data_IF_928184596117
#
_entry.id   IF_928184596117
#
_cell.length_a   1.000
_cell.length_b   1.000
_cell.length_c   1.000
_cell.angle_alpha   90.00
_cell.angle_beta   90.00
_cell.angle_gamma   90.00
#
_symmetry.space_group_name_H-M   'P 1'
#
loop_
_entity.id
_entity.type
_entity.pdbx_description
1 polymer ?
#
# COMPACT_ATOMS: atom_id res chain seq x y z
N UNK A 1 -1.56 16.10 16.10
CA UNK A 1 -1.94 14.43 16.05
C UNK A 1 -1.33 13.40 16.25
N UNK A 2 -2.51 13.02 17.32
CA UNK A 2 -1.95 11.52 17.91
C UNK A 2 -1.85 10.91 16.99
N UNK A 3 -0.45 10.01 16.85
CA UNK A 3 0.15 8.70 16.34
C UNK A 3 -1.09 7.64 17.11
N UNK A 4 -2.28 7.19 16.67
CA UNK A 4 -2.65 5.90 17.39
C UNK A 4 -1.36 4.70 16.98
N UNK A 5 -1.30 4.28 18.39
CA UNK A 5 -0.50 3.06 19.15
C UNK A 5 -1.39 1.78 18.29
N UNK A 6 -0.48 0.87 17.25
CA UNK A 6 -1.53 -0.05 16.14
C UNK A 6 -1.73 -1.64 17.33
N UNK A 7 -0.49 -1.85 18.60
CA UNK A 7 -0.73 -3.00 18.98
C UNK A 7 -1.03 -2.95 20.81
N UNK A 8 -1.80 -3.50 20.67
CA UNK A 8 -2.08 -3.69 22.66
C UNK A 8 -1.13 -4.92 22.63
N UNK A 9 0.09 -4.92 22.95
CA UNK A 9 0.95 -6.18 23.72
C UNK A 9 1.96 -5.13 24.42
N UNK A 10 2.62 -5.24 25.41
CA UNK A 10 3.58 -5.19 26.33
C UNK A 10 4.53 -4.39 25.73
N UNK A 11 3.97 -3.22 26.78
CA UNK A 11 5.24 -2.02 26.58
C UNK A 11 7.17 -2.29 26.32
N UNK A 12 7.84 -1.71 25.26
CA UNK A 12 8.84 -2.39 25.32
C UNK A 12 9.38 -1.09 26.14
N UNK A 13 10.42 -1.17 26.54
CA UNK A 13 11.21 -0.65 27.44
C UNK A 13 11.53 0.99 26.82
N UNK A 14 11.43 2.22 27.09
CA UNK A 14 11.94 3.57 26.38
C UNK A 14 13.13 3.82 26.28
N UNK A 15 14.38 3.30 25.48
CA UNK A 15 15.37 3.15 25.30
C UNK A 15 15.55 2.62 23.82
N UNK A 16 15.27 3.49 23.20
CA UNK A 16 16.11 4.25 22.06
C UNK A 16 14.91 4.68 20.74
N UNK A 17 14.58 5.64 21.43
CA UNK A 17 13.43 6.87 20.16
C UNK A 17 14.86 7.59 19.28
N UNK A 18 14.29 6.73 18.62
CA UNK A 18 14.61 7.74 17.03
C UNK A 18 13.29 8.24 16.42
N UNK A 19 12.81 9.25 17.13
CA UNK A 19 11.99 10.36 16.88
C UNK A 19 12.16 10.87 15.51
N UNK A 20 11.73 10.27 14.50
CA UNK A 20 11.15 11.45 13.29
C UNK A 20 11.25 12.58 13.38
N UNK A 21 10.93 13.49 14.12
CA UNK A 21 10.79 14.58 14.32
C UNK A 21 9.90 15.25 13.25
N UNK A 22 8.96 15.71 12.74
CA UNK A 22 8.88 16.44 11.33
C UNK A 22 9.55 17.92 11.11
N UNK A 23 10.06 18.20 12.32
CA UNK A 23 10.93 19.41 12.11
C UNK A 23 12.47 19.47 11.48
N UNK A 24 12.70 18.60 11.72
CA UNK A 24 14.37 17.90 11.57
C UNK A 24 14.67 18.21 10.47
N UNK A 25 15.70 18.79 9.83
CA UNK A 25 16.14 18.52 8.56
C UNK A 25 16.77 17.51 8.14
N UNK A 26 15.94 17.35 6.94
CA UNK A 26 16.89 16.09 5.71
C UNK A 26 18.02 15.65 6.24
N UNK A 27 18.32 14.21 6.98
CA UNK A 27 19.46 13.73 7.02
C UNK A 27 19.92 12.94 5.92
N UNK A 28 20.73 12.40 5.30
CA UNK A 28 21.09 11.87 4.19
C UNK A 28 20.47 10.39 4.81
N UNK A 29 19.94 9.62 4.12
CA UNK A 29 19.05 8.19 3.90
C UNK A 29 20.04 7.28 4.86
N UNK A 30 19.75 7.11 5.71
CA UNK A 30 19.73 6.01 7.01
C UNK A 30 19.09 4.91 5.87
N UNK A 31 19.83 3.71 5.60
CA UNK A 31 19.30 3.04 5.00
C UNK A 31 18.25 2.44 5.55
N UNK A 32 17.01 1.89 5.02
CA UNK A 32 15.72 1.86 5.91
C UNK A 32 16.12 -0.01 6.69
N UNK A 33 16.97 -0.84 6.10
CA UNK A 33 17.43 -1.62 7.07
C UNK A 33 18.08 -1.00 8.43
N UNK A 34 18.83 -0.54 8.27
CA UNK A 34 19.36 0.05 9.14
C UNK A 34 18.55 0.78 10.80
N UNK A 35 17.27 0.99 10.24
CA UNK A 35 16.15 1.65 11.16
C UNK A 35 15.48 0.68 11.63
N UNK A 36 16.06 -0.46 11.67
CA UNK A 36 15.04 -1.74 12.33
C UNK A 36 13.85 -1.87 11.73
N UNK A 37 13.59 -1.88 10.84
CA UNK A 37 12.48 -1.85 10.19
C UNK A 37 11.51 -3.20 9.96
N UNK A 38 10.50 -3.52 10.08
CA UNK A 38 9.90 -4.37 9.56
C UNK A 38 8.80 -4.64 8.97
N UNK A 39 8.09 -5.72 8.54
CA UNK A 39 6.74 -5.76 7.67
C UNK A 39 6.31 -6.48 8.72
N UNK A 40 5.24 -5.88 9.18
CA UNK A 40 3.85 -6.36 9.94
C UNK A 40 2.24 -6.86 9.29
N UNK A 41 1.99 -7.98 9.39
CA UNK A 41 0.74 -8.21 8.81
C UNK A 41 -0.56 -7.28 9.88
N UNK A 42 -1.22 -6.25 9.41
CA UNK A 42 -2.02 -5.43 9.96
C UNK A 42 -3.85 -5.48 10.10
N UNK A 43 -4.50 -5.30 10.71
CA UNK A 43 -6.12 -5.74 10.29
C UNK A 43 -6.60 -4.61 9.46
N UNK A 44 -7.41 -5.65 8.50
CA UNK A 44 -8.35 -3.81 7.60
C UNK A 44 -8.38 -2.59 8.25
N UNK A 45 -9.15 -2.44 9.29
CA UNK A 45 -9.51 -1.53 10.51
C UNK A 45 -8.40 -0.51 10.27
N UNK A 46 -7.51 -0.86 10.82
CA UNK A 46 -5.83 -0.08 10.84
C UNK A 46 -5.19 0.59 9.65
N UNK A 47 -5.21 -0.68 8.84
CA UNK A 47 -4.62 -0.01 6.98
C UNK A 47 -6.05 0.81 6.62
N UNK A 48 -7.21 1.17 6.86
CA UNK A 48 -8.04 1.81 6.72
C UNK A 48 -7.53 3.14 6.99
N UNK A 49 -6.92 2.67 8.46
CA UNK A 49 -6.97 4.23 9.06
C UNK A 49 -5.86 5.10 8.36
N UNK A 50 -4.54 4.43 8.57
CA UNK A 50 -3.28 4.50 7.54
C UNK A 50 -3.41 4.94 5.95
N UNK A 51 -4.52 4.52 5.32
CA UNK A 51 -4.55 4.92 4.04
C UNK A 51 -5.28 6.20 4.21
N UNK A 52 -5.72 6.59 5.44
CA UNK A 52 -6.91 7.56 5.24
C UNK A 52 -5.64 8.86 5.68
N UNK A 53 -4.59 8.58 6.92
CA UNK A 53 -4.03 9.49 7.23
C UNK A 53 -2.90 9.94 6.06
N UNK A 54 -2.71 9.14 5.06
CA UNK A 54 -1.23 9.11 4.44
C UNK A 54 -1.51 9.36 2.87
N UNK A 55 -3.15 8.61 2.55
CA UNK A 55 -3.37 8.77 0.85
C UNK A 55 -3.71 9.63 0.16
N UNK A 56 -3.15 10.44 -0.42
CA UNK A 56 -3.34 11.89 -1.60
C UNK A 56 -4.38 12.27 -1.89
N UNK A 57 -4.89 10.80 -2.74
CA UNK A 57 -5.72 10.88 -3.69
C UNK A 57 -6.92 10.41 -3.38
N UNK A 58 -7.20 9.09 -2.73
CA UNK A 58 -8.17 7.96 -2.76
C UNK A 58 -8.03 7.70 -0.73
N UNK A 59 -8.15 8.56 0.09
CA UNK A 59 -7.89 8.43 1.31
C UNK A 59 -8.65 7.42 2.01
N UNK A 60 -10.10 6.71 1.11
CA UNK A 60 -10.75 6.37 1.82
C UNK A 60 -10.52 4.93 1.06
N UNK A 61 -10.69 3.55 2.13
CA UNK A 61 -11.16 2.28 1.32
C UNK A 61 -11.68 1.64 3.01
N UNK A 62 -12.98 1.06 2.89
CA UNK A 62 -13.73 0.62 3.87
C UNK A 62 -13.20 -0.72 4.22
N UNK A 63 -13.06 -0.92 5.48
CA UNK A 63 -12.52 -2.55 5.87
C UNK A 63 -13.06 -3.37 5.05
N UNK A 64 -14.60 -3.45 5.36
CA UNK A 64 -15.65 -4.37 4.14
C UNK A 64 -14.88 -4.36 2.72
N UNK A 65 -14.29 -3.69 2.54
CA UNK A 65 -14.10 -3.68 0.94
C UNK A 65 -12.64 -4.67 0.71
N UNK A 66 -11.88 -5.06 1.87
CA UNK A 66 -10.41 -5.66 1.95
C UNK A 66 -11.10 -7.33 2.67
N UNK A 67 -11.38 -7.22 3.64
CA UNK A 67 -12.13 -8.63 4.18
C UNK A 67 -12.67 -9.44 3.64
N UNK A 68 -13.49 -8.93 2.71
CA UNK A 68 -14.58 -9.85 1.74
C UNK A 68 -13.93 -10.71 0.39
N UNK A 69 -12.82 -10.19 0.29
CA UNK A 69 -12.31 -10.78 -0.60
C UNK A 69 -11.43 -12.38 -0.40
N UNK A 70 -11.09 -13.42 -1.21
CA UNK A 70 -10.80 -14.65 -1.22
C UNK A 70 -9.46 -14.43 -0.73
N UNK A 71 -8.73 -13.70 -1.47
CA UNK A 71 -7.30 -12.91 -0.73
C UNK A 71 -6.72 -11.71 -0.74
N UNK A 72 -7.00 -11.35 0.69
CA UNK A 72 -6.52 -10.19 1.23
C UNK A 72 -5.79 -9.95 2.25
N UNK A 73 -4.18 -9.32 2.19
CA UNK A 73 -4.16 -8.91 3.21
C UNK A 73 -3.23 -7.45 2.92
N UNK A 74 -2.81 -7.00 4.38
CA UNK A 74 -2.59 -5.63 5.03
C UNK A 74 -1.06 -5.60 5.19
N UNK A 75 -0.21 -4.91 4.57
CA UNK A 75 1.34 -5.00 5.37
C UNK A 75 1.41 -3.65 5.98
N UNK A 76 1.60 -3.23 7.04
CA UNK A 76 2.82 -1.78 7.55
C UNK A 76 4.33 -2.16 7.88
N UNK A 77 5.13 -1.04 7.14
CA UNK A 77 6.43 -0.85 7.65
C UNK A 77 6.30 -0.35 8.55
N UNK A 78 7.02 -0.60 10.11
CA UNK A 78 7.11 -0.41 10.96
C UNK A 78 8.38 -0.53 11.56
N UNK A 79 8.40 0.87 12.61
CA UNK A 79 9.26 0.58 13.48
C UNK A 79 9.30 1.11 15.01
N UNK A 80 9.64 0.20 16.13
CA UNK A 80 9.43 0.70 17.34
C UNK A 80 8.09 0.49 17.34
N UNK A 81 6.64 -0.20 16.86
CA UNK A 81 5.45 -0.16 17.16
C UNK A 81 5.10 0.88 16.44
N UNK A 82 5.62 1.61 15.52
CA UNK A 82 5.06 2.44 15.24
C UNK A 82 4.95 1.99 13.72
N UNK A 83 3.82 2.52 12.95
CA UNK A 83 3.40 2.39 11.60
C UNK A 83 4.41 3.81 10.99
N UNK A 84 4.90 3.45 9.61
CA UNK A 84 5.49 4.55 8.40
C UNK A 84 4.90 4.38 7.24
N UNK A 85 4.51 2.99 6.68
CA UNK A 85 3.71 2.81 5.72
C UNK A 85 3.17 2.18 5.90
N UNK A 86 1.70 1.56 4.43
CA UNK A 86 0.84 0.90 4.38
C UNK A 86 0.91 0.37 3.06
N UNK A 87 0.53 -0.70 2.94
CA UNK A 87 0.39 -1.74 1.50
C UNK A 87 -0.93 -2.47 1.49
N UNK A 88 -1.87 -2.60 0.57
CA UNK A 88 -3.08 -3.17 0.57
C UNK A 88 -3.58 -4.17 -0.57
N UNK A 89 -3.11 -5.61 -0.75
CA UNK A 89 -3.53 -6.27 -1.56
C UNK A 89 -4.94 -6.87 -1.37
N UNK A 90 -5.69 -7.41 -2.63
CA UNK A 90 -6.87 -7.65 -2.38
C UNK A 90 -6.89 -8.69 -4.00
N UNK A 91 -7.75 -9.31 -4.01
CA UNK A 91 -7.81 -10.37 -5.39
C UNK A 91 -8.62 -8.63 -6.48
N UNK A 92 -8.30 -8.80 -7.73
CA UNK A 92 -8.61 -7.63 -8.57
C UNK A 92 -9.81 -7.49 -8.28
N UNK A 93 -10.18 -5.99 -8.58
CA UNK A 93 -11.43 -5.45 -8.95
C UNK A 93 -11.97 -5.82 -10.24
N UNK A 94 -11.03 -5.67 -11.22
CA UNK A 94 -11.55 -6.23 -12.66
C UNK A 94 -11.67 -7.37 -12.65
N UNK A 95 -12.86 -7.98 -13.22
CA UNK A 95 -13.54 -9.48 -13.13
C UNK A 95 -12.68 -9.81 -13.89
N UNK A 96 -12.20 -9.75 -15.32
CA UNK A 96 -11.42 -10.11 -16.18
C UNK A 96 -10.06 -10.69 -15.81
N UNK A 97 -9.27 -9.94 -14.69
CA UNK A 97 -8.27 -10.06 -13.67
C UNK A 97 -8.20 -10.98 -12.45
N UNK A 98 -9.95 -11.14 -11.82
CA UNK A 98 -9.51 -12.00 -10.80
C UNK A 98 -9.95 -13.36 -11.59
N UNK A 99 -8.73 -13.95 -11.49
CA UNK A 99 -8.20 -15.27 -11.71
C UNK A 99 -8.06 -16.31 -11.00
N UNK A 100 -8.05 -15.67 -9.96
CA UNK A 100 -7.06 -16.45 -8.35
C UNK A 100 -6.17 -17.00 -8.39
N UNK A 101 -5.45 -16.51 -9.54
CA UNK A 101 -3.64 -16.38 -9.58
C UNK A 101 -2.92 -14.90 -9.57
N UNK A 102 -3.94 -14.08 -9.19
CA UNK A 102 -3.69 -12.70 -9.52
C UNK A 102 -3.97 -11.85 -8.23
N UNK A 103 -2.72 -10.80 -7.69
CA UNK A 103 -3.39 -10.03 -6.43
C UNK A 103 -3.31 -8.55 -7.30
N UNK A 104 -4.08 -7.19 -6.59
CA UNK A 104 -4.20 -6.16 -6.76
C UNK A 104 -3.50 -5.35 -5.74
N UNK A 105 -2.33 -4.45 -5.90
CA UNK A 105 -2.14 -3.95 -4.88
C UNK A 105 -3.01 -2.44 -4.87
N UNK A 106 -4.45 -2.67 -4.51
CA UNK A 106 -5.32 -1.52 -4.13
C UNK A 106 -4.62 0.05 -3.59
N UNK A 107 -3.89 -0.08 -2.24
CA UNK A 107 -3.49 0.89 -1.40
C UNK A 107 -2.20 1.12 -1.00
N UNK A 108 -1.26 1.79 -2.02
CA UNK A 108 0.13 2.54 -0.95
C UNK A 108 -0.13 3.53 -0.38
N UNK A 109 0.18 3.61 0.86
CA UNK A 109 0.42 5.46 1.51
C UNK A 109 1.96 4.99 2.57
N UNK A 110 2.36 5.96 2.43
CA UNK A 110 3.90 6.54 3.29
C UNK A 110 3.61 7.62 3.97
N UNK A 111 3.91 7.64 5.09
CA UNK A 111 4.11 8.36 6.13
C UNK A 111 4.68 9.70 5.10
N UNK A 112 4.49 10.97 5.47
CA UNK A 112 5.63 12.13 4.83
C UNK A 112 7.12 12.11 5.34
N UNK A 113 6.75 11.73 6.43
CA UNK A 113 8.63 11.64 7.26
C UNK A 113 9.47 9.99 6.33
N UNK A 114 8.95 10.13 5.63
CA UNK A 114 9.80 8.43 5.69
C UNK A 114 10.74 8.78 4.13
N UNK A 115 11.84 8.54 4.25
CA UNK A 115 12.59 8.15 3.49
C UNK A 115 12.27 7.83 1.88
N UNK A 116 13.12 8.43 0.85
CA UNK A 116 13.01 8.34 0.05
C UNK A 116 13.55 6.42 -0.12
N UNK A 117 12.48 5.87 -1.30
CA UNK A 117 12.55 4.52 -1.24
C UNK A 117 11.79 3.63 -0.81
N UNK A 118 11.31 4.17 0.43
CA UNK A 118 10.35 3.57 1.06
C UNK A 118 9.08 2.53 0.66
N UNK A 119 8.25 3.35 -0.38
CA UNK A 119 7.35 2.55 -1.35
C UNK A 119 7.86 1.04 -2.08
N UNK A 120 9.28 1.10 -2.66
CA UNK A 120 9.97 0.22 -3.73
C UNK A 120 10.22 -0.74 -2.40
N UNK A 121 10.74 -0.59 -1.31
CA UNK A 121 10.89 -1.54 -0.08
C UNK A 121 10.03 -2.00 0.54
N UNK A 122 9.01 -1.31 0.57
CA UNK A 122 7.93 -2.07 1.06
C UNK A 122 7.63 -3.20 -0.14
N UNK A 123 7.35 -2.79 -0.95
CA UNK A 123 6.70 -3.65 -1.81
C UNK A 123 7.62 -4.54 -2.17
N UNK A 124 8.78 -4.88 -2.41
CA UNK A 124 9.24 -5.55 -2.52
C UNK A 124 9.71 -6.78 -1.35
N UNK A 125 9.47 -6.00 -0.47
CA UNK A 125 9.29 -7.26 1.29
C UNK A 125 7.42 -8.00 1.11
N UNK A 126 6.57 -7.23 0.55
CA UNK A 126 5.07 -7.68 0.74
C UNK A 126 4.87 -8.43 -0.62
N UNK A 127 6.00 -8.44 -1.68
CA UNK A 127 6.20 -9.22 -2.71
C UNK A 127 6.69 -11.04 -2.01
N UNK A 128 7.51 -10.75 -1.76
CA UNK A 128 7.83 -12.11 -0.96
C UNK A 128 7.67 -12.70 -0.25
N UNK A 129 6.88 -11.56 0.84
CA UNK A 129 5.41 -12.51 2.02
C UNK A 129 4.26 -13.13 1.48
N UNK A 130 3.97 -12.55 -0.13
CA UNK A 130 2.70 -12.86 -0.88
C UNK A 130 3.13 -14.15 -1.43
N UNK A 131 4.30 -14.79 -1.80
CA UNK A 131 5.21 -15.32 -2.49
C UNK A 131 5.29 -16.16 -1.67
N UNK A 132 5.57 -16.70 -0.68
CA UNK A 132 5.80 -17.48 0.50
C UNK A 132 4.09 -18.07 1.11
N UNK A 133 3.66 -16.99 1.12
CA UNK A 133 1.75 -17.09 1.73
C UNK A 133 1.23 -18.10 0.82
N UNK A 134 1.45 -17.63 -0.29
CA UNK A 134 0.24 -18.35 -1.02
C UNK A 134 1.00 -18.34 -3.08
N UNK A 135 1.21 -19.28 -2.93
CA UNK A 135 2.15 -20.07 -4.17
C UNK A 135 1.13 -19.83 -5.48
N UNK A 136 0.13 -19.92 -5.48
CA UNK A 136 -0.86 -19.75 -6.59
C UNK A 136 -1.03 -18.85 -7.03
N UNK A 137 -0.62 -17.78 -6.19
CA UNK A 137 -0.46 -16.08 -6.66
C UNK A 137 0.65 -15.95 -7.71
N UNK A 138 0.75 -15.90 -9.09
CA UNK A 138 1.42 -15.92 -10.02
C UNK A 138 1.93 -14.31 -10.48
N UNK A 139 0.95 -13.33 -9.99
CA UNK A 139 1.02 -11.78 -10.46
C UNK A 139 0.47 -10.92 -10.07
N UNK A 140 1.07 -9.73 -9.75
CA UNK A 140 0.44 -8.80 -9.12
C UNK A 140 -0.06 -7.90 -9.88
N UNK A 141 -0.92 -6.89 -9.78
CA UNK A 141 -1.40 -6.13 -10.50
C UNK A 141 -1.53 -4.19 -9.55
N UNK A 142 -1.42 -3.08 -10.12
CA UNK A 142 -1.75 -2.45 -9.60
C UNK A 142 -1.88 -1.46 -10.94
N UNK A 143 -2.71 0.22 -10.47
CA UNK A 143 -3.15 1.08 -11.07
C UNK A 143 -2.96 2.38 -10.77
N UNK A 144 -1.79 2.98 -11.70
CA UNK A 144 -1.26 4.28 -11.35
C UNK A 144 -2.28 5.40 -12.14
N UNK A 145 -2.65 6.47 -11.30
CA UNK A 145 -3.05 7.14 -11.47
C UNK A 145 -2.20 8.52 -12.11
N UNK A 146 -2.37 8.72 -13.49
CA UNK A 146 -1.23 9.74 -14.23
C UNK A 146 -1.35 10.91 -14.41
N UNK A 147 -2.47 11.43 -13.67
CA UNK A 147 -2.85 13.29 -13.08
C UNK A 147 -1.85 12.97 -11.85
N UNK A 148 -1.42 12.18 -11.11
CA UNK A 148 -0.30 12.88 -9.84
C UNK A 148 0.77 11.79 -9.47
N UNK A 149 1.10 10.86 -10.73
CA UNK A 149 2.15 9.32 -9.88
C UNK A 149 2.70 9.74 -11.41
N UNK A 150 4.21 9.61 -11.91
CA UNK A 150 5.31 9.58 -12.77
C UNK A 150 5.52 7.99 -12.94
N UNK A 151 4.81 7.19 -12.25
CA UNK A 151 5.48 6.08 -12.15
C UNK A 151 6.49 5.13 -11.39
N UNK A 152 7.24 6.23 -11.01
CA UNK A 152 8.50 5.76 -10.45
C UNK A 152 8.48 4.57 -9.33
N UNK A 153 7.70 4.43 -8.86
CA UNK A 153 8.12 3.20 -8.11
C UNK A 153 7.68 2.01 -8.77
N UNK A 154 6.62 1.87 -9.54
CA UNK A 154 6.90 0.87 -10.50
C UNK A 154 7.75 0.44 -11.51
N UNK A 155 8.74 1.38 -11.70
CA UNK A 155 9.64 1.37 -12.31
C UNK A 155 11.07 0.79 -12.09
N UNK A 156 10.94 1.17 -10.54
CA UNK A 156 12.02 0.94 -9.61
C UNK A 156 11.86 -0.46 -9.16
N UNK A 157 10.69 -0.84 -9.03
CA UNK A 157 10.09 -1.95 -8.55
C UNK A 157 10.31 -3.43 -9.59
N UNK A 158 10.44 -2.91 -10.80
CA UNK A 158 10.80 -3.96 -11.81
C UNK A 158 9.05 -4.14 -12.44
N UNK A 159 8.34 -3.30 -12.66
CA UNK A 159 6.77 -3.87 -12.73
C UNK A 159 6.88 -3.09 -14.15
N UNK A 160 6.17 -3.80 -15.05
CA UNK A 160 6.18 -3.82 -16.39
C UNK A 160 4.59 -3.13 -16.74
N UNK A 161 5.15 -1.67 -17.46
CA UNK A 161 3.47 -1.43 -18.10
C UNK A 161 2.31 -2.34 -19.03
N UNK A 162 1.47 -2.53 -18.67
CA UNK A 162 0.58 -4.00 -19.37
C UNK A 162 -0.49 -2.93 -20.34
N UNK A 163 -0.72 -2.10 -19.81
CA UNK A 163 -1.89 -1.58 -20.41
C UNK A 163 -2.42 0.48 -19.74
N UNK A 164 -2.76 0.84 -20.87
CA UNK A 164 -3.45 2.32 -20.43
C UNK A 164 -5.36 1.77 -20.34
N UNK A 165 -5.80 2.57 -19.57
CA UNK A 165 -7.08 2.09 -19.11
C UNK A 165 -7.63 3.79 -19.59
N UNK A 166 -8.65 4.23 -20.31
CA UNK A 166 -9.42 4.66 -19.75
C UNK A 166 -10.79 5.27 -18.71
N UNK A 167 -10.32 6.31 -18.49
CA UNK A 167 -11.66 6.35 -17.18
C UNK A 167 -13.20 6.21 -18.15
N UNK A 168 -13.64 4.99 -17.44
CA UNK A 168 -15.38 4.85 -17.75
C UNK A 168 -15.84 5.51 -16.47
N UNK A 169 -17.21 5.73 -16.59
CA UNK A 169 -17.96 6.40 -15.21
C UNK A 169 -18.92 4.95 -15.46
N UNK A 170 -18.63 4.38 -13.99
CA UNK A 170 -19.07 3.20 -13.22
C UNK A 170 -20.47 4.35 -13.61
N UNK A 171 -21.30 4.06 -14.96
CA UNK A 171 -22.86 4.48 -15.00
C UNK A 171 -23.91 3.44 -14.41
N UNK A 172 -24.64 4.13 -13.17
CA UNK A 172 -26.50 4.13 -12.97
C UNK A 172 -26.24 5.72 -11.83
N UNK A 173 -26.86 6.24 -12.25
CA UNK A 173 -27.17 7.38 -11.94
C UNK A 173 -27.66 7.53 -10.40
N UNK A 174 -28.83 6.52 -10.00
CA UNK A 174 -29.26 5.94 -8.51
C UNK A 174 -28.13 5.75 -7.56
N UNK A 175 -26.62 5.71 -7.40
CA UNK A 175 -26.21 5.61 -6.38
C UNK A 175 -25.19 6.60 -5.97
N UNK A 176 -25.52 7.77 -5.34
CA UNK A 176 -24.31 8.76 -5.35
C UNK A 176 -23.59 7.93 -4.43
N UNK A 177 -22.33 7.22 -4.59
CA UNK A 177 -21.49 6.64 -3.56
C UNK A 177 -20.28 7.55 -3.86
N UNK A 178 -19.45 8.25 -2.87
CA UNK A 178 -18.22 8.44 -3.02
C UNK A 178 -17.37 7.60 -3.77
N UNK A 179 -16.34 8.51 -4.83
CA UNK A 179 -15.39 8.27 -5.56
C UNK A 179 -14.79 7.42 -5.10
N UNK A 180 -14.24 6.00 -4.91
CA UNK A 180 -13.69 4.75 -4.95
C UNK A 180 -12.28 5.09 -5.90
N UNK A 181 -12.71 5.80 -6.84
CA UNK A 181 -11.57 6.16 -8.28
C UNK A 181 -11.55 7.70 -8.82
N UNK A 182 -10.62 8.07 -8.95
CA UNK A 182 -10.68 8.68 -10.28
C UNK A 182 -10.86 9.33 -10.99
N UNK A 183 -11.11 10.28 -11.74
CA UNK A 183 -11.70 10.39 -13.18
C UNK A 183 -10.53 10.36 -14.44
N UNK A 184 -9.14 10.52 -13.98
CA UNK A 184 -8.00 10.35 -14.81
C UNK A 184 -7.71 9.06 -15.11
N UNK A 185 -6.94 8.87 -16.52
CA UNK A 185 -6.75 7.64 -17.29
C UNK A 185 -5.63 7.27 -16.15
N UNK A 186 -5.07 6.04 -16.50
CA UNK A 186 -4.58 4.59 -15.50
C UNK A 186 -3.44 3.80 -16.19
N UNK A 187 -2.04 3.87 -15.59
CA UNK A 187 -1.46 2.88 -16.20
C UNK A 187 -1.62 1.41 -15.44
N UNK A 188 -2.27 0.63 -15.95
CA UNK A 188 -1.96 -0.88 -15.32
C UNK A 188 -0.89 -1.40 -15.69
N UNK A 189 -0.07 -1.68 -14.24
CA UNK A 189 1.25 -2.39 -14.27
C UNK A 189 1.28 -3.67 -13.27
N UNK A 190 2.21 -4.34 -13.86
CA UNK A 190 1.90 -5.86 -13.56
C UNK A 190 3.65 -6.25 -13.26
N UNK A 191 3.43 -7.07 -12.46
CA UNK A 191 4.44 -7.63 -11.96
C UNK A 191 4.41 -9.35 -11.14
N UNK A 192 5.14 -10.09 -12.19
CA UNK A 192 4.90 -11.83 -12.41
C UNK A 192 5.86 -11.53 -10.89
N UNK A 193 5.44 -13.12 -10.11
CA UNK A 193 5.72 -13.59 -8.74
C UNK A 193 6.44 -14.67 -9.10
N UNK A 194 6.91 -15.20 -9.77
CA UNK A 194 7.90 -16.44 -10.28
C UNK A 194 9.47 -15.93 -10.38
#
# INVERSE_FOLDING_TARGET
MEQLALFETETPDAASGVCLDPGAPYRAPVALAELGCEIREIRPQVASELVRAWHSILPHIPPSNIWRNRHAVCFALVTNGWAHAVAIYTSPVSRSLNDGATLELRRLAIAPTCPKNTATWLMARCERRIRARWPEIVRLVSYQDTSVHTGTIYKAGNWRQAATTRYRPWGHAARARAPSQTSAPKIRWEKPLR
#
